data_IF_048075729572
#
_entry.id   IF_048075729572
#
_cell.length_a   1.000
_cell.length_b   1.000
_cell.length_c   1.000
_cell.angle_alpha   90.00
_cell.angle_beta   90.00
_cell.angle_gamma   90.00
#
_symmetry.space_group_name_H-M   'P 1'
#
loop_
_entity.id
_entity.type
_entity.pdbx_description
1 polymer ?
#
# COMPACT_ATOMS: atom_id res chain seq x y z
N UNK A 1 -9.71 10.43 8.75
CA UNK A 1 -10.80 11.91 8.08
C UNK A 1 -11.37 11.19 6.61
N UNK A 2 -12.55 10.89 6.70
CA UNK A 2 -13.63 10.33 5.49
C UNK A 2 -13.43 11.26 4.61
N UNK A 3 -13.76 11.29 3.21
CA UNK A 3 -13.74 12.44 2.32
C UNK A 3 -15.26 13.22 2.69
N UNK A 4 -15.46 14.60 2.99
CA UNK A 4 -16.84 14.47 3.26
C UNK A 4 -17.21 14.98 1.90
N UNK A 5 -18.56 14.60 1.30
CA UNK A 5 -19.26 14.52 0.07
C UNK A 5 -20.23 15.91 0.54
N UNK A 6 -19.82 16.65 0.39
CA UNK A 6 -21.33 17.87 0.23
C UNK A 6 -21.88 18.01 -1.11
N UNK A 7 -23.21 17.56 -0.64
CA UNK A 7 -23.90 17.39 -1.50
C UNK A 7 -24.28 19.09 -1.24
N UNK A 8 -23.73 20.09 -2.18
CA UNK A 8 -24.49 21.24 -2.43
C UNK A 8 -25.47 21.64 -3.44
N UNK A 9 -26.61 21.58 -2.43
CA UNK A 9 -27.95 21.87 -2.83
C UNK A 9 -28.44 23.65 -2.83
N UNK A 10 -27.88 23.64 -4.32
CA UNK A 10 -28.24 25.36 -4.73
C UNK A 10 -29.33 25.75 -5.16
N UNK A 11 -30.24 26.74 -4.23
CA UNK A 11 -31.39 26.96 -4.68
C UNK A 11 -31.48 28.45 -5.60
N UNK A 12 -29.92 28.78 -6.12
CA UNK A 12 -29.70 29.00 -7.27
C UNK A 12 -29.95 28.36 -8.38
N UNK A 13 -30.28 28.70 -9.18
CA UNK A 13 -30.22 28.60 -11.21
C UNK A 13 -28.78 28.45 -11.32
N UNK A 14 -28.77 27.43 -12.48
CA UNK A 14 -27.28 28.21 -13.05
C UNK A 14 -27.19 29.53 -13.67
N UNK A 15 -26.50 30.66 -13.61
CA UNK A 15 -26.15 31.69 -14.14
C UNK A 15 -26.25 31.24 -15.36
N UNK A 16 -26.37 32.58 -16.42
CA UNK A 16 -26.42 32.43 -18.04
C UNK A 16 -24.61 32.25 -18.12
N UNK A 17 -23.83 32.37 -17.45
CA UNK A 17 -22.74 32.30 -17.91
C UNK A 17 -22.31 31.14 -17.69
N UNK A 18 -21.43 30.68 -18.89
CA UNK A 18 -21.24 28.98 -18.83
C UNK A 18 -19.69 28.23 -18.62
N UNK A 19 -18.84 30.19 -18.10
CA UNK A 19 -17.44 29.78 -17.93
C UNK A 19 -17.68 29.66 -16.53
N UNK A 20 -18.27 30.42 -15.67
CA UNK A 20 -18.16 29.76 -14.31
C UNK A 20 -18.97 28.27 -13.96
N UNK A 21 -18.14 28.02 -12.74
CA UNK A 21 -18.24 26.33 -12.10
C UNK A 21 -19.95 26.85 -11.80
N UNK A 22 -20.68 25.94 -12.21
CA UNK A 22 -22.30 25.86 -12.14
C UNK A 22 -22.47 25.09 -10.58
N UNK A 23 -23.42 25.86 -9.47
CA UNK A 23 -23.27 25.16 -8.25
C UNK A 23 -24.22 23.55 -8.58
N UNK A 24 -24.43 23.36 -10.05
CA UNK A 24 -25.33 21.95 -10.44
C UNK A 24 -24.15 20.82 -10.84
N UNK A 25 -23.14 21.75 -11.75
CA UNK A 25 -22.29 20.64 -12.03
C UNK A 25 -20.65 20.98 -11.14
N UNK A 26 -20.80 20.92 -9.78
CA UNK A 26 -19.86 21.35 -8.97
C UNK A 26 -19.65 19.65 -8.49
N UNK A 27 -20.63 18.57 -8.06
CA UNK A 27 -20.59 17.34 -8.20
C UNK A 27 -19.69 16.38 -9.12
N UNK A 28 -20.28 17.06 -10.58
CA UNK A 28 -19.73 16.38 -12.18
C UNK A 28 -18.13 16.72 -12.18
N UNK A 29 -17.67 18.17 -11.74
CA UNK A 29 -16.17 18.29 -11.71
C UNK A 29 -15.31 17.91 -10.20
N UNK A 30 -15.45 17.09 -9.73
CA UNK A 30 -14.91 16.20 -8.90
C UNK A 30 -14.85 15.07 -8.90
N UNK A 31 -15.23 14.69 -10.37
CA UNK A 31 -15.34 13.23 -10.95
C UNK A 31 -13.92 12.97 -11.10
N UNK A 32 -13.89 11.99 -10.55
CA UNK A 32 -11.77 11.59 -10.70
C UNK A 32 -10.66 12.07 -9.53
N UNK A 33 -11.37 13.04 -8.43
CA UNK A 33 -10.52 12.80 -7.83
C UNK A 33 -10.15 11.78 -6.78
N UNK A 34 -8.98 11.67 -6.93
CA UNK A 34 -7.94 10.73 -5.77
C UNK A 34 -8.98 10.11 -4.24
N UNK A 35 -9.29 9.22 -3.74
CA UNK A 35 -10.47 9.40 -2.65
C UNK A 35 -9.45 8.25 -1.55
N UNK A 36 -9.63 8.59 -0.39
CA UNK A 36 -8.87 8.03 0.94
C UNK A 36 -9.15 6.67 0.91
N UNK A 37 -9.67 5.32 0.50
CA UNK A 37 -10.07 4.27 0.94
C UNK A 37 -10.07 3.73 2.19
N UNK A 38 -8.81 4.10 3.20
CA UNK A 38 -8.48 3.05 4.39
C UNK A 38 -7.19 4.45 4.59
N UNK A 39 -6.93 4.29 5.61
CA UNK A 39 -6.05 4.96 6.94
C UNK A 39 -5.92 4.50 8.43
N UNK A 40 -4.92 3.03 8.31
CA UNK A 40 -4.64 2.01 9.37
C UNK A 40 -3.24 2.87 9.79
N UNK A 41 -3.52 2.92 11.21
CA UNK A 41 -2.15 3.56 12.15
C UNK A 41 -1.86 2.60 13.39
N UNK A 42 -2.61 1.48 13.22
CA UNK A 42 -2.35 0.60 14.10
C UNK A 42 -0.99 0.51 14.14
N UNK A 43 -0.16 -0.08 15.20
CA UNK A 43 0.95 -0.75 15.11
C UNK A 43 0.82 -2.15 15.21
N UNK A 44 1.49 -3.49 14.06
CA UNK A 44 1.14 -4.80 13.64
C UNK A 44 3.06 -5.13 13.69
N UNK A 45 3.23 -5.96 14.70
CA UNK A 45 4.31 -6.50 14.97
C UNK A 45 4.51 -7.87 14.49
N UNK A 46 5.30 -8.66 13.51
CA UNK A 46 5.82 -10.02 13.30
C UNK A 46 6.97 -10.21 14.26
N UNK A 47 7.07 -10.78 15.27
CA UNK A 47 8.40 -11.23 15.73
C UNK A 47 8.25 -12.89 15.80
N UNK A 48 9.72 -13.31 15.71
CA UNK A 48 9.57 -14.46 15.94
C UNK A 48 8.85 -15.33 15.25
N UNK A 49 8.36 -15.34 13.92
CA UNK A 49 7.91 -16.50 13.14
C UNK A 49 8.35 -16.79 11.69
N UNK A 50 8.61 -18.09 11.22
CA UNK A 50 8.75 -18.42 9.90
C UNK A 50 7.29 -18.10 9.52
N UNK A 51 6.13 -17.96 10.04
CA UNK A 51 4.91 -18.07 9.24
C UNK A 51 4.38 -17.01 8.47
N UNK A 52 3.77 -17.19 7.71
CA UNK A 52 3.28 -15.89 7.11
C UNK A 52 2.50 -15.27 7.19
N UNK A 53 2.28 -13.94 7.95
CA UNK A 53 1.37 -13.25 8.93
C UNK A 53 1.12 -11.89 8.06
N UNK A 54 -0.51 -11.60 7.64
CA UNK A 54 -0.67 -10.26 7.67
C UNK A 54 -0.42 -9.51 8.32
N UNK A 55 0.11 -8.30 7.79
CA UNK A 55 0.29 -6.78 8.13
C UNK A 55 -0.80 -6.02 8.03
N UNK A 56 -1.50 -5.76 6.72
CA UNK A 56 -1.99 -4.94 6.26
C UNK A 56 -3.69 -5.54 5.24
N UNK A 57 -4.65 -5.58 5.89
CA UNK A 57 -5.94 -6.35 5.04
C UNK A 57 -7.26 -5.35 4.65
N UNK A 58 -7.31 -4.99 3.84
CA UNK A 58 -8.88 -4.13 3.21
C UNK A 58 -9.53 -4.69 2.84
N UNK A 59 -10.96 -4.38 2.77
CA UNK A 59 -11.90 -5.36 1.76
C UNK A 59 -11.79 -4.15 0.92
N UNK A 60 -11.86 -4.07 -0.58
CA UNK A 60 -12.34 -3.18 -1.69
C UNK A 60 -14.00 -3.67 -2.15
N UNK A 61 -14.99 -2.77 -1.70
CA UNK A 61 -16.36 -3.66 -2.11
C UNK A 61 -15.84 -3.63 -3.91
N UNK A 62 -17.66 -4.39 -4.21
CA UNK A 62 -17.96 -4.40 -5.21
C UNK A 62 -17.75 -3.36 -6.19
N UNK A 63 -17.34 -3.55 -7.52
CA UNK A 63 -17.22 -2.30 -8.39
C UNK A 63 -16.30 -0.90 -8.10
N UNK A 64 -15.91 -1.08 -6.89
CA UNK A 64 -15.26 0.74 -6.57
C UNK A 64 -14.10 0.26 -7.71
N UNK A 65 -13.46 -0.03 -7.80
CA UNK A 65 -12.63 0.04 -9.00
C UNK A 65 -12.74 0.37 -10.68
N UNK A 66 -14.20 0.43 -10.91
CA UNK A 66 -14.44 -0.05 -12.20
C UNK A 66 -13.73 -0.46 -13.18
N UNK A 67 -13.47 -0.06 -14.43
CA UNK A 67 -12.77 -0.91 -15.72
C UNK A 67 -11.52 -0.28 -16.26
N UNK A 68 -11.00 0.56 -15.48
CA UNK A 68 -9.65 1.40 -15.65
C UNK A 68 -8.91 2.22 -13.98
N UNK A 69 -10.24 1.79 -13.23
CA UNK A 69 -9.39 2.47 -12.26
C UNK A 69 -9.05 1.71 -11.30
N UNK A 70 -8.02 1.63 -9.76
CA UNK A 70 -7.22 0.69 -9.27
C UNK A 70 -7.25 1.33 -8.03
N UNK A 71 -5.83 1.50 -7.19
CA UNK A 71 -5.57 1.61 -6.03
C UNK A 71 -3.47 1.98 -5.95
N UNK A 72 -3.86 3.05 -4.90
CA UNK A 72 -2.30 3.02 -4.35
C UNK A 72 -2.19 2.58 -2.84
N UNK A 73 -1.41 1.90 -2.40
CA UNK A 73 -0.88 1.78 -1.21
C UNK A 73 0.64 2.04 -0.80
N UNK A 74 0.26 2.63 0.41
CA UNK A 74 1.50 3.50 0.70
C UNK A 74 1.85 2.58 2.44
N UNK A 75 2.95 1.51 2.92
CA UNK A 75 2.69 0.88 3.96
C UNK A 75 4.31 1.54 4.36
N UNK A 76 4.84 2.05 5.82
CA UNK A 76 5.73 2.07 6.58
C UNK A 76 6.09 1.61 7.83
N UNK A 77 6.91 1.60 8.30
CA UNK A 77 7.45 0.52 9.73
C UNK A 77 9.04 0.64 9.76
N UNK A 78 9.07 -0.12 10.64
CA UNK A 78 10.35 -0.68 11.37
C UNK A 78 11.35 -2.17 10.73
N UNK A 79 12.50 -2.19 11.42
CA UNK A 79 12.78 -3.55 11.17
C UNK A 79 13.79 -3.57 11.92
N UNK A 80 13.86 -5.01 12.57
CA UNK A 80 14.85 -5.38 13.27
C UNK A 80 15.61 -6.66 13.01
N UNK A 81 16.79 -7.17 12.41
CA UNK A 81 17.50 -8.29 12.26
C UNK A 81 18.59 -8.31 12.85
N UNK A 82 18.44 -8.81 14.19
CA UNK A 82 19.38 -8.93 15.31
C UNK A 82 19.99 -10.25 15.64
N UNK A 83 19.66 -11.14 14.61
CA UNK A 83 20.23 -12.60 15.15
C UNK A 83 21.47 -13.30 14.52
N UNK A 84 22.50 -12.37 14.76
CA UNK A 84 23.78 -13.03 14.43
C UNK A 84 23.63 -13.68 12.92
N UNK A 85 23.10 -13.57 12.50
CA UNK A 85 23.13 -13.78 11.00
C UNK A 85 22.02 -13.27 9.79
N UNK A 86 22.61 -13.18 8.37
CA UNK A 86 21.54 -12.61 7.54
C UNK A 86 20.41 -13.25 7.64
N UNK A 87 19.16 -12.71 7.19
CA UNK A 87 18.25 -13.90 7.01
C UNK A 87 17.27 -12.84 5.59
N UNK A 88 16.25 -13.63 5.35
CA UNK A 88 15.64 -13.25 4.21
C UNK A 88 13.76 -12.48 4.71
N UNK A 89 13.60 -11.44 4.45
CA UNK A 89 12.69 -11.38 4.62
C UNK A 89 11.35 -11.41 3.14
N UNK A 90 10.27 -12.22 3.24
CA UNK A 90 9.72 -12.20 2.24
C UNK A 90 8.08 -11.43 1.97
N UNK A 91 7.75 -10.80 1.34
CA UNK A 91 7.07 -10.03 1.57
C UNK A 91 5.84 -10.54 0.32
N UNK A 92 4.40 -10.58 0.43
CA UNK A 92 3.83 -10.91 -0.55
C UNK A 92 1.92 -10.10 -0.71
N UNK A 93 1.72 -9.57 -1.71
CA UNK A 93 0.74 -8.99 -2.01
C UNK A 93 -0.64 -10.08 -2.36
N UNK A 94 -1.29 -10.10 -2.29
CA UNK A 94 -2.55 -10.39 -2.26
C UNK A 94 -3.72 -9.62 -2.90
N UNK A 95 -4.69 -10.17 -3.76
CA UNK A 95 -5.93 -9.62 -4.09
C UNK A 95 -6.79 -10.99 -4.03
N UNK A 96 -7.72 -11.00 -3.01
CA UNK A 96 -8.75 -12.17 -3.30
C UNK A 96 -7.77 -13.30 -2.82
N UNK A 97 -7.89 -14.38 -3.09
CA UNK A 97 -7.35 -15.58 -3.18
C UNK A 97 -5.71 -15.30 -3.62
N UNK A 98 -5.61 -15.08 -4.86
CA UNK A 98 -4.60 -14.61 -5.37
C UNK A 98 -3.26 -13.77 -4.97
N UNK A 99 -2.01 -14.70 -4.83
CA UNK A 99 -0.89 -13.91 -4.49
C UNK A 99 -0.31 -13.18 -5.99
N UNK A 100 -0.03 -12.24 -5.87
CA UNK A 100 0.61 -11.39 -7.17
C UNK A 100 1.79 -10.66 -7.10
N UNK A 101 2.13 -11.06 -6.12
CA UNK A 101 3.73 -11.27 -5.96
C UNK A 101 3.89 -11.97 -5.04
N UNK A 102 5.53 -12.53 -4.87
CA UNK A 102 6.15 -12.69 -3.73
C UNK A 102 7.59 -12.47 -3.89
N UNK A 103 8.28 -12.02 -2.92
CA UNK A 103 9.85 -11.13 -3.51
C UNK A 103 10.11 -11.48 -1.75
N UNK A 104 10.91 -12.19 -1.61
CA UNK A 104 12.10 -12.39 -0.42
C UNK A 104 13.52 -11.29 -0.70
N UNK A 105 13.53 -10.71 0.04
CA UNK A 105 14.97 -9.23 0.63
C UNK A 105 16.16 -10.03 1.60
N UNK A 106 16.94 -10.11 1.55
CA UNK A 106 18.19 -10.28 2.45
C UNK A 106 18.46 -9.54 3.01
N UNK A 107 18.09 -9.67 4.34
CA UNK A 107 18.48 -8.72 5.44
C UNK A 107 19.91 -8.62 5.77
N UNK A 108 20.88 -7.41 6.12
CA UNK A 108 21.93 -8.45 7.18
C UNK A 108 21.70 -7.58 8.23
N UNK A 109 22.21 -8.10 9.37
CA UNK A 109 22.39 -8.69 10.68
C UNK A 109 22.67 -7.13 10.80
N UNK A 110 21.86 -6.48 12.20
CA UNK A 110 22.39 -5.33 12.96
C UNK A 110 21.90 -5.44 14.38
N UNK A 111 22.22 -4.81 15.56
CA UNK A 111 21.58 -4.10 16.71
C UNK A 111 20.38 -2.89 16.42
N UNK A 112 20.99 -2.15 15.20
CA UNK A 112 19.90 -0.86 15.05
C UNK A 112 19.01 -1.60 14.19
N UNK A 113 17.89 -0.71 14.11
CA UNK A 113 16.41 -0.57 13.88
C UNK A 113 16.69 0.05 12.36
N UNK A 114 15.98 -0.61 11.25
CA UNK A 114 16.13 0.19 9.43
C UNK A 114 14.48 0.53 9.60
N UNK A 115 14.50 1.86 9.08
CA UNK A 115 13.03 2.09 8.59
C UNK A 115 12.81 1.21 7.38
N UNK A 116 11.38 1.35 6.67
CA UNK A 116 11.22 0.61 5.23
C UNK A 116 9.59 1.17 4.67
N UNK A 117 9.74 1.25 3.66
CA UNK A 117 8.52 1.49 3.16
C UNK A 117 8.20 0.57 1.58
N UNK A 118 6.91 0.37 1.48
CA UNK A 118 6.76 -0.71 0.52
C UNK A 118 5.36 0.68 -0.41
N UNK A 119 5.86 0.84 -1.01
CA UNK A 119 4.80 1.75 -1.97
C UNK A 119 4.19 0.36 -3.59
N UNK A 120 2.84 0.10 -3.35
CA UNK A 120 2.28 -0.74 -4.18
C UNK A 120 0.69 -0.29 -5.15
N UNK A 121 0.91 -0.56 -5.95
CA UNK A 121 -0.04 0.13 -6.91
C UNK A 121 -0.57 -0.45 -8.32
N UNK A 122 -1.81 -0.98 -8.32
CA UNK A 122 -2.36 -1.54 -9.52
C UNK A 122 -3.70 -1.06 -9.80
N UNK A 123 -3.87 -1.24 -11.29
CA UNK A 123 -5.06 -0.54 -12.29
C UNK A 123 -5.57 -2.25 -12.80
N UNK A 124 -6.99 -1.79 -12.87
CA UNK A 124 -7.58 -2.47 -13.42
C UNK A 124 -6.95 -2.28 -15.66
N UNK A 125 -7.01 -3.02 -16.27
CA UNK A 125 -7.22 -3.09 -17.54
C UNK A 125 -8.27 -3.39 -18.32
N UNK A 126 -8.82 -4.73 -17.57
CA UNK A 126 -10.05 -5.10 -17.74
C UNK A 126 -11.26 -5.42 -16.41
N UNK A 127 -12.54 -5.66 -15.79
CA UNK A 127 -12.85 -6.00 -14.78
C UNK A 127 -12.32 -7.32 -14.05
N UNK A 128 -11.59 -8.06 -14.78
CA UNK A 128 -10.94 -9.06 -14.47
C UNK A 128 -9.82 -9.11 -14.97
N UNK A 129 -9.07 -8.12 -15.02
CA UNK A 129 -7.34 -8.04 -15.87
C UNK A 129 -6.64 -7.05 -14.94
N UNK A 130 -5.96 -7.45 -14.07
CA UNK A 130 -5.14 -5.98 -13.34
C UNK A 130 -3.44 -5.92 -13.82
N UNK A 131 -2.99 -4.47 -13.83
CA UNK A 131 -1.67 -4.35 -13.71
C UNK A 131 -1.19 -4.28 -12.58
N UNK A 132 0.03 -4.60 -11.87
CA UNK A 132 0.90 -3.99 -10.57
C UNK A 132 1.81 -3.53 -11.02
N UNK A 133 2.45 -2.74 -9.80
CA UNK A 133 3.97 -2.06 -9.81
C UNK A 133 4.15 -2.06 -8.16
N UNK A 134 4.98 -2.68 -7.79
CA UNK A 134 5.77 -2.41 -6.41
C UNK A 134 6.63 -1.99 -6.17
N UNK A 135 7.50 -0.97 -5.37
CA UNK A 135 8.30 -0.02 -5.21
C UNK A 135 8.85 -0.68 -3.48
N UNK A 136 10.01 -1.49 -2.73
CA UNK A 136 10.33 -1.50 -1.82
C UNK A 136 11.49 -1.01 -1.39
N UNK A 137 11.67 -0.26 -0.24
CA UNK A 137 12.60 0.28 0.44
C UNK A 137 13.19 0.13 1.63
N UNK A 138 14.44 -0.22 1.97
CA UNK A 138 14.78 -0.34 3.65
C UNK A 138 15.99 0.34 3.70
N UNK A 139 15.97 1.01 5.26
CA UNK A 139 17.06 2.65 4.84
C UNK A 139 18.20 1.17 5.63
N UNK A 140 19.77 2.07 5.33
CA UNK A 140 20.35 1.26 6.36
C UNK A 140 20.42 0.97 7.36
N UNK A 141 21.15 0.16 8.20
CA UNK A 141 20.54 0.03 10.21
C UNK A 141 21.81 1.62 10.51
N UNK A 142 20.56 2.37 11.47
CA UNK A 142 21.32 3.23 11.54
C UNK A 142 19.95 3.98 12.72
N UNK A 143 21.22 4.73 14.19
CA UNK A 143 19.97 5.01 15.15
C UNK A 143 19.27 5.88 15.38
N UNK A 144 18.91 6.16 13.91
CA UNK A 144 18.51 7.82 13.76
C UNK A 144 16.82 6.79 13.47
N UNK A 145 15.70 8.02 14.29
CA UNK A 145 14.63 8.24 13.94
C UNK A 145 13.77 7.93 12.84
N UNK A 146 14.18 9.10 11.98
CA UNK A 146 13.81 9.20 10.59
C UNK A 146 14.48 9.07 9.99
N UNK A 147 15.27 8.13 9.55
CA UNK A 147 16.64 8.09 8.25
C UNK A 147 15.89 8.35 7.21
N UNK A 148 16.13 9.56 6.39
CA UNK A 148 15.83 9.88 4.93
C UNK A 148 17.02 10.30 4.29
N UNK A 149 17.35 8.63 3.40
CA UNK A 149 18.75 8.91 2.67
C UNK A 149 19.02 7.14 2.23
N UNK A 150 19.65 7.40 0.93
CA UNK A 150 20.44 5.69 1.01
C UNK A 150 21.67 6.03 0.94
N UNK A 151 22.51 7.54 1.38
CA UNK A 151 23.88 7.70 1.45
C UNK A 151 24.04 6.80 2.85
N UNK A 152 24.35 5.72 2.83
CA UNK A 152 25.58 4.66 3.86
C UNK A 152 25.75 3.32 3.19
N UNK A 153 26.98 3.12 3.19
CA UNK A 153 27.86 1.64 2.85
C UNK A 153 26.73 0.40 3.35
N UNK A 154 26.12 0.58 4.34
CA UNK A 154 25.05 -0.33 5.22
C UNK A 154 23.98 -1.26 4.79
N UNK A 155 24.00 -1.66 3.57
CA UNK A 155 22.87 -2.44 3.51
C UNK A 155 21.41 -2.66 3.35
N UNK A 156 20.91 -1.27 2.37
CA UNK A 156 19.43 -1.40 2.05
C UNK A 156 19.35 -2.09 1.59
N UNK A 157 18.17 -2.12 1.47
CA UNK A 157 17.69 -3.20 0.43
C UNK A 157 16.56 -2.55 -0.37
N UNK A 158 16.54 -2.57 -1.99
CA UNK A 158 15.69 -1.40 -2.51
C UNK A 158 15.31 -2.55 -4.09
N UNK A 159 13.93 -2.28 -4.11
CA UNK A 159 13.60 -3.07 -5.22
C UNK A 159 12.29 -2.71 -5.98
N UNK A 160 12.10 -2.69 -6.98
CA UNK A 160 10.92 -2.77 -7.76
C UNK A 160 10.49 -3.82 -8.73
N UNK A 161 9.26 -4.06 -9.07
CA UNK A 161 8.54 -5.17 -9.85
C UNK A 161 7.47 -5.07 -10.50
N UNK A 162 7.05 -5.16 -11.61
CA UNK A 162 5.89 -5.26 -12.09
C UNK A 162 5.11 -7.01 -12.22
N UNK A 163 4.27 -6.52 -12.03
CA UNK A 163 2.96 -8.00 -12.26
C UNK A 163 1.64 -7.85 -12.93
N UNK A 164 1.08 -9.04 -13.39
CA UNK A 164 -0.47 -9.06 -13.46
C UNK A 164 -1.21 -10.00 -12.37
N UNK A 165 -3.06 -9.92 -12.62
CA UNK A 165 -3.88 -10.77 -12.20
C UNK A 165 -4.47 -10.84 -12.71
N UNK A 166 -5.46 -11.64 -12.47
CA UNK A 166 -6.92 -11.92 -13.23
C UNK A 166 -8.39 -11.93 -12.44
N UNK A 167 -8.12 -11.11 -11.45
CA UNK A 167 -9.17 -11.12 -10.26
C UNK A 167 -10.27 -10.45 -10.68
N UNK A 168 -11.70 -10.80 -10.73
CA UNK A 168 -12.63 -10.24 -10.87
C UNK A 168 -13.16 -8.97 -9.92
N UNK A 169 -13.14 -7.70 -10.47
CA UNK A 169 -13.22 -6.53 -9.50
C UNK A 169 -14.69 -6.18 -8.90
N UNK A 170 -15.88 -6.96 -10.30
CA UNK A 170 -16.88 -6.43 -10.39
C UNK A 170 -17.47 -7.25 -8.87
N UNK A 171 -17.00 -8.29 -8.18
CA UNK A 171 -16.78 -8.32 -6.79
C UNK A 171 -15.94 -7.68 -5.95
N UNK A 172 -16.73 -7.74 -4.24
CA UNK A 172 -15.81 -7.80 -3.59
C UNK A 172 -14.45 -8.49 -3.21
N UNK A 173 -13.45 -7.92 -3.08
CA UNK A 173 -12.38 -8.35 -3.36
C UNK A 173 -11.32 -7.89 -2.11
N UNK A 174 -10.07 -8.71 -1.08
CA UNK A 174 -9.24 -8.12 0.08
C UNK A 174 -8.12 -7.87 -0.84
N UNK A 175 -7.36 -6.95 -0.62
CA UNK A 175 -6.05 -6.45 -0.73
C UNK A 175 -5.62 -6.64 0.71
N UNK A 176 -4.58 -7.60 0.61
CA UNK A 176 -4.06 -8.36 2.00
C UNK A 176 -2.06 -8.51 1.42
N UNK A 177 -1.70 -7.50 2.23
CA UNK A 177 -0.02 -7.95 2.93
C UNK A 177 0.06 -8.38 3.53
N UNK A 178 1.15 -9.22 3.21
CA UNK A 178 2.04 -10.37 4.20
C UNK A 178 3.00 -10.14 4.12
N UNK A 179 3.85 -10.84 5.41
CA UNK A 179 5.03 -10.63 5.21
C UNK A 179 5.75 -11.82 6.52
N UNK A 180 6.52 -13.07 6.10
CA UNK A 180 7.28 -13.91 6.49
C UNK A 180 8.78 -13.58 6.73
N UNK A 181 9.61 -14.21 8.03
CA UNK A 181 10.73 -14.38 8.03
C UNK A 181 11.53 -15.69 7.49
N UNK A 182 12.49 -15.95 7.25
CA UNK A 182 13.21 -17.16 6.80
C UNK A 182 13.29 -17.99 7.83
N UNK A 183 13.51 -17.57 8.95
CA UNK A 183 13.58 -18.34 10.19
C UNK A 183 12.70 -17.68 11.23
N UNK A 184 12.45 -18.45 12.40
CA UNK A 184 12.00 -17.69 13.82
C UNK A 184 13.14 -17.81 14.64
N UNK A 185 13.29 -16.30 15.09
CA UNK A 185 14.23 -15.78 15.80
C UNK A 185 13.61 -14.63 17.00
N UNK A 186 14.24 -14.90 18.36
CA UNK A 186 13.50 -13.58 19.05
C UNK A 186 14.28 -12.63 19.19
N UNK A 187 15.06 -12.03 18.02
CA UNK A 187 15.54 -11.21 17.66
C UNK A 187 15.40 -10.67 15.88
N UNK A 188 14.55 -11.38 15.94
CA UNK A 188 13.68 -10.76 14.15
C UNK A 188 12.46 -10.20 14.29
N UNK A 189 12.78 -8.81 13.85
CA UNK A 189 11.17 -8.56 13.95
C UNK A 189 11.07 -7.63 12.67
N UNK A 190 9.65 -7.49 12.32
CA UNK A 190 9.16 -6.13 11.62
C UNK A 190 7.85 -5.56 12.21
N UNK A 191 7.65 -4.49 12.21
CA UNK A 191 6.52 -3.59 12.71
C UNK A 191 6.07 -3.04 11.31
N UNK A 192 4.45 -2.78 11.04
CA UNK A 192 4.27 -2.02 10.27
C UNK A 192 3.48 -0.84 11.48
N UNK A 193 3.90 0.67 10.88
CA UNK A 193 3.34 1.86 11.84
C UNK A 193 2.29 2.29 11.17
N UNK A 194 2.32 2.32 9.34
CA UNK A 194 1.44 3.28 8.89
C UNK A 194 1.15 2.45 7.65
N UNK A 195 -0.26 2.59 7.62
CA UNK A 195 -0.82 2.20 6.03
C UNK A 195 -1.75 3.63 5.63
N UNK A 196 -1.82 3.47 4.30
CA UNK A 196 -2.88 4.95 3.68
C UNK A 196 -3.19 4.00 2.08
N UNK A 197 -4.20 3.86 1.93
CA UNK A 197 -4.85 2.96 0.81
C UNK A 197 -5.52 4.06 0.17
N UNK A 198 -5.20 4.47 -1.36
CA UNK A 198 -5.88 5.65 -1.84
C UNK A 198 -6.48 4.76 -3.33
N UNK A 199 -7.75 5.35 -3.67
CA UNK A 199 -8.10 4.65 -4.83
C UNK A 199 -7.76 5.83 -5.98
N UNK A 200 -7.21 5.36 -7.00
CA UNK A 200 -7.00 5.88 -8.33
C UNK A 200 -8.42 5.88 -8.98
N UNK A 201 -9.66 6.88 -8.98
CA UNK A 201 -10.75 6.59 -10.04
C UNK A 201 -10.52 6.63 -11.77
N UNK A 202 -11.73 5.94 -11.97
CA UNK A 202 -11.30 4.83 -13.33
C UNK A 202 -11.70 6.43 -14.15
N UNK A 203 -10.89 6.13 -15.59
CA UNK A 203 -10.96 7.52 -16.73
C UNK A 203 -12.45 6.77 -17.55
#
# INVERSE_FOLDING_TARGET
MGNVKHVFTSPKADGGDATLIRPSNWNAAHEGAVEILDRDLTQIEVVNTAGEISIYSYSIGADVLGITGGVRLSLGGDYLNNSGTNKSLTIRAKLGATTVFSRAFQTVTSADRRKWLLNLWFLNSAAAAQKWSAEWYLSPALADVLAIGTSGSEGGAKGAGVASSTEDTTGGLTLDITMEHSAAAATLSIRKEIALLELIPAS
#
